data_IF_342041269049
#
_entry.id   IF_342041269049
#
_cell.length_a   1.000
_cell.length_b   1.000
_cell.length_c   1.000
_cell.angle_alpha   90.00
_cell.angle_beta   90.00
_cell.angle_gamma   90.00
#
_symmetry.space_group_name_H-M   'P 1'
#
loop_
_entity.id
_entity.type
_entity.pdbx_description
1 polymer ?
#
# COMPACT_ATOMS: atom_id res chain seq x y z
N UNK A 1 -3.46 -1.72 23.41
CA UNK A 1 -3.14 -2.10 22.42
C UNK A 1 -3.04 -3.31 23.42
N UNK A 2 -3.48 -4.16 23.25
CA UNK A 2 -3.59 -5.94 23.90
C UNK A 2 -2.89 -6.72 22.68
N UNK A 3 -1.12 -6.43 22.91
CA UNK A 3 -0.56 -7.10 22.10
C UNK A 3 -0.22 -8.46 22.71
N UNK A 4 -0.83 -8.23 24.14
CA UNK A 4 -1.05 -9.84 24.97
C UNK A 4 -2.50 -10.54 24.22
N UNK A 5 -3.05 -10.57 23.85
CA UNK A 5 -4.17 -11.42 23.14
C UNK A 5 -3.74 -12.11 22.06
N UNK A 6 -2.61 -11.73 21.37
CA UNK A 6 -2.16 -12.38 20.09
C UNK A 6 -1.02 -13.26 20.86
N UNK A 7 -1.54 -14.78 20.59
CA UNK A 7 0.10 -15.72 20.75
C UNK A 7 0.52 -15.58 20.30
N UNK A 8 1.14 -14.40 19.50
CA UNK A 8 2.51 -14.40 18.89
C UNK A 8 3.52 -13.99 19.51
N UNK A 9 4.56 -14.32 20.14
CA UNK A 9 5.82 -13.71 21.01
C UNK A 9 6.23 -12.83 19.76
N UNK A 10 5.83 -11.74 19.66
CA UNK A 10 6.63 -10.98 18.56
C UNK A 10 8.07 -10.48 18.64
N UNK A 11 9.17 -10.28 18.68
CA UNK A 11 10.46 -10.41 18.37
C UNK A 11 10.31 -9.11 18.83
N UNK A 12 11.49 -8.38 19.83
CA UNK A 12 11.89 -6.85 19.72
C UNK A 12 11.82 -6.29 18.64
N UNK A 13 13.15 -6.70 18.07
CA UNK A 13 13.34 -6.17 16.75
C UNK A 13 12.59 -6.15 15.61
N UNK A 14 11.82 -6.95 15.60
CA UNK A 14 10.68 -6.74 14.46
C UNK A 14 9.43 -5.61 14.73
N UNK A 15 9.33 -5.36 16.06
CA UNK A 15 8.36 -4.65 16.31
C UNK A 15 9.10 -3.03 15.82
N UNK A 16 10.45 -3.19 16.30
CA UNK A 16 11.24 -1.91 16.00
C UNK A 16 11.63 -1.56 14.68
N UNK A 17 11.59 -3.10 13.86
CA UNK A 17 11.56 -2.76 12.18
C UNK A 17 10.21 -2.36 11.76
N UNK A 18 9.41 -3.26 12.30
CA UNK A 18 7.85 -2.23 11.39
C UNK A 18 7.30 -0.75 12.13
N UNK A 19 8.08 -0.49 13.11
CA UNK A 19 7.84 1.03 13.48
C UNK A 19 8.76 1.88 12.49
N UNK A 20 9.95 1.69 12.23
CA UNK A 20 10.75 2.04 10.75
C UNK A 20 10.19 2.22 9.80
N UNK A 21 9.70 1.15 9.60
CA UNK A 21 9.32 1.29 8.15
C UNK A 21 7.68 1.86 8.19
N UNK A 22 6.93 2.14 9.24
CA UNK A 22 5.86 3.09 9.05
C UNK A 22 6.41 4.44 9.15
N UNK A 23 7.60 4.73 10.16
CA UNK A 23 8.22 5.95 9.97
C UNK A 23 8.72 6.67 8.89
N UNK A 24 9.28 5.57 7.82
CA UNK A 24 10.12 5.37 6.80
C UNK A 24 9.18 6.33 5.79
N UNK A 25 7.54 5.45 6.08
CA UNK A 25 6.87 5.55 4.71
C UNK A 25 6.57 6.93 5.06
N UNK A 26 6.06 7.35 6.55
CA UNK A 26 5.58 8.66 6.51
C UNK A 26 6.49 9.80 6.46
N UNK A 27 7.77 9.74 6.78
CA UNK A 27 8.56 10.70 6.23
C UNK A 27 9.14 11.37 4.94
N UNK A 28 9.16 9.97 4.01
CA UNK A 28 8.76 10.29 3.01
C UNK A 28 7.88 10.75 2.59
N UNK A 29 6.93 10.64 2.34
CA UNK A 29 5.46 11.12 2.28
C UNK A 29 5.36 12.81 2.35
N UNK A 30 5.82 12.77 3.63
CA UNK A 30 5.78 14.14 4.21
C UNK A 30 6.70 15.03 3.61
N UNK A 31 7.97 14.04 2.85
CA UNK A 31 9.03 14.96 1.90
C UNK A 31 8.09 15.20 0.69
N UNK A 32 7.64 14.45 0.00
CA UNK A 32 6.96 14.64 -1.21
C UNK A 32 5.91 15.36 -0.97
N UNK A 33 4.88 15.81 -0.24
CA UNK A 33 4.25 16.83 0.09
C UNK A 33 4.99 18.34 0.06
N UNK A 34 6.04 18.65 0.78
CA UNK A 34 6.94 19.69 0.49
C UNK A 34 7.40 19.78 -0.98
N UNK A 35 8.23 18.64 -1.60
CA UNK A 35 8.70 19.16 -2.63
C UNK A 35 7.67 19.01 -3.86
N UNK A 36 6.47 18.46 -3.59
CA UNK A 36 5.29 19.29 -4.54
C UNK A 36 4.64 20.58 -4.68
N UNK A 37 4.87 21.27 -3.17
CA UNK A 37 5.01 22.62 -3.56
C UNK A 37 6.23 23.48 -3.86
N UNK A 38 7.02 22.85 -4.25
CA UNK A 38 8.34 23.21 -4.69
C UNK A 38 8.43 23.20 -6.24
N UNK A 39 7.27 22.56 -6.82
CA UNK A 39 7.50 21.99 -8.42
C UNK A 39 7.99 20.72 -8.75
N UNK A 40 8.76 20.18 -7.99
CA UNK A 40 10.08 18.94 -8.20
C UNK A 40 8.95 18.21 -8.68
N UNK A 41 7.83 17.68 -8.05
CA UNK A 41 6.90 16.86 -7.90
C UNK A 41 5.74 17.25 -9.24
N UNK A 42 5.48 16.91 -10.03
CA UNK A 42 4.52 17.25 -10.82
C UNK A 42 3.28 16.22 -11.32
N UNK A 43 1.91 16.54 -11.73
CA UNK A 43 0.74 16.03 -11.74
C UNK A 43 0.06 15.70 -10.35
N UNK A 44 -0.64 14.67 -9.98
CA UNK A 44 -1.72 14.57 -8.94
C UNK A 44 -1.05 13.48 -8.04
N UNK A 45 -0.91 13.74 -7.12
CA UNK A 45 0.12 13.21 -6.18
C UNK A 45 -0.73 12.74 -4.83
N UNK A 46 -1.06 11.34 -4.40
CA UNK A 46 -1.38 10.79 -3.12
C UNK A 46 -0.74 9.99 -2.42
N UNK A 47 -1.05 11.11 -1.16
CA UNK A 47 -0.42 10.65 -0.18
C UNK A 47 -0.53 9.09 0.78
N UNK A 48 -0.06 8.40 1.08
CA UNK A 48 -0.14 7.58 1.83
C UNK A 48 -0.46 7.47 3.91
N UNK A 49 -0.58 8.67 3.85
CA UNK A 49 -0.32 8.90 5.49
C UNK A 49 -1.91 8.58 5.87
N UNK A 50 -1.38 8.22 7.57
CA UNK A 50 -2.27 7.60 8.08
C UNK A 50 -2.48 5.93 7.70
N UNK A 51 -2.34 5.59 6.68
CA UNK A 51 -2.70 4.19 6.29
C UNK A 51 -1.18 3.04 6.66
N UNK A 52 -0.01 3.35 6.61
CA UNK A 52 0.98 2.84 6.82
C UNK A 52 1.11 1.79 7.16
N UNK A 53 0.38 1.35 8.52
CA UNK A 53 -0.12 -0.09 8.76
C UNK A 53 -0.22 -1.26 8.06
N UNK A 54 -1.13 -0.49 7.39
CA UNK A 54 -1.62 -1.64 6.76
C UNK A 54 -0.46 -2.44 5.47
N UNK A 55 -0.21 -1.17 4.34
CA UNK A 55 0.93 -1.83 3.47
C UNK A 55 2.15 -2.35 4.58
N UNK A 56 2.77 -2.08 5.52
CA UNK A 56 3.89 -2.06 6.38
C UNK A 56 3.49 -4.14 7.05
N UNK A 57 2.44 -4.51 7.57
CA UNK A 57 1.99 -5.35 8.21
C UNK A 57 1.58 -6.43 7.17
N UNK A 58 1.02 -6.05 6.27
CA UNK A 58 0.89 -7.23 4.79
C UNK A 58 2.01 -7.43 4.39
N UNK A 59 2.81 -6.81 3.98
CA UNK A 59 4.22 -7.22 3.63
C UNK A 59 5.31 -7.81 4.08
N UNK A 60 4.39 -8.13 5.28
CA UNK A 60 5.61 -8.65 6.59
C UNK A 60 4.57 -10.38 6.28
N UNK A 61 3.70 -10.33 5.72
CA UNK A 61 3.45 -12.14 5.20
C UNK A 61 3.72 -12.21 3.95
N UNK A 62 4.53 -11.73 3.14
CA UNK A 62 4.60 -11.86 1.79
C UNK A 62 6.21 -12.58 1.84
N UNK A 63 6.63 -13.25 0.77
CA UNK A 63 7.54 -13.72 0.08
C UNK A 63 7.59 -13.24 -1.00
N UNK A 64 9.25 -13.23 -1.26
CA UNK A 64 9.81 -12.87 -2.33
C UNK A 64 9.02 -13.17 -3.74
N UNK A 65 8.59 -14.09 -3.85
CA UNK A 65 8.25 -14.56 -5.68
C UNK A 65 6.18 -14.31 -5.10
N UNK A 66 5.88 -13.69 -4.10
CA UNK A 66 4.20 -13.32 -4.31
C UNK A 66 4.41 -12.16 -5.08
N UNK A 67 3.24 -11.88 -5.58
CA UNK A 67 3.05 -10.47 -6.42
C UNK A 67 2.00 -9.31 -5.70
N UNK A 68 2.47 -8.16 -6.09
CA UNK A 68 1.50 -7.14 -5.47
C UNK A 68 1.18 -6.31 -6.51
N UNK A 69 -0.40 -5.80 -6.19
CA UNK A 69 -0.62 -4.97 -7.00
C UNK A 69 -1.48 -3.65 -6.09
N UNK A 70 -1.04 -2.56 -6.53
CA UNK A 70 -2.05 -1.22 -5.86
C UNK A 70 -2.59 -0.62 -6.07
N UNK A 71 -3.25 0.49 -5.51
CA UNK A 71 -3.91 1.74 -6.02
C UNK A 71 -2.95 2.82 -6.24
N UNK A 72 -3.00 3.85 -6.78
CA UNK A 72 -2.49 5.14 -7.52
C UNK A 72 -2.06 5.96 -5.95
N UNK A 73 -2.71 5.48 -5.11
CA UNK A 73 -1.53 5.65 -3.96
C UNK A 73 -0.08 4.71 -3.37
N UNK A 74 0.91 4.13 -3.99
CA UNK A 74 1.02 3.35 -4.25
C UNK A 74 2.79 3.64 -3.51
N UNK A 75 3.03 4.83 -2.91
CA UNK A 75 4.23 5.18 -2.52
C UNK A 75 4.93 4.42 -0.96
N UNK A 76 3.57 3.76 -0.21
CA UNK A 76 3.99 3.14 0.53
C UNK A 76 4.02 1.91 0.51
N UNK A 77 3.05 1.33 -0.47
CA UNK A 77 3.35 -0.14 -0.87
C UNK A 77 4.56 -0.25 -1.49
N UNK A 78 5.01 -0.10 -2.36
CA UNK A 78 6.36 0.35 -2.85
C UNK A 78 7.58 0.60 -2.38
N UNK A 79 7.59 1.27 -1.11
CA UNK A 79 8.74 1.40 -0.28
C UNK A 79 8.26 0.18 1.14
N UNK A 80 7.51 -0.18 1.47
CA UNK A 80 7.03 -1.52 2.24
C UNK A 80 7.77 -3.31 1.76
N UNK A 81 7.20 -3.04 -0.06
CA UNK A 81 7.95 -3.89 -0.91
C UNK A 81 9.30 -4.31 -1.01
N UNK A 82 9.98 -2.82 -0.31
CA UNK A 82 11.63 -3.01 -1.01
C UNK A 82 12.05 -2.06 -1.81
N UNK A 83 11.52 -1.49 -2.69
CA UNK A 83 11.77 -0.87 -3.64
C UNK A 83 12.36 0.61 -2.91
N UNK A 84 13.75 0.55 -4.18
CA UNK A 84 14.56 1.73 -3.65
C UNK A 84 14.09 2.85 -3.51
N UNK A 85 14.37 4.12 -2.77
CA UNK A 85 13.63 4.68 -2.54
C UNK A 85 14.06 5.72 -3.29
N UNK A 86 15.87 5.99 -3.89
CA UNK A 86 16.29 6.59 -4.84
C UNK A 86 15.28 6.13 -6.00
N UNK A 87 14.88 5.66 -6.41
CA UNK A 87 13.93 4.97 -7.71
C UNK A 87 12.77 5.83 -7.66
N UNK A 88 12.05 5.32 -6.79
CA UNK A 88 11.00 5.65 -6.21
C UNK A 88 10.16 7.46 -6.55
N UNK A 89 11.63 8.13 -5.80
CA UNK A 89 11.99 9.42 -5.67
C UNK A 89 12.06 9.81 -6.96
N UNK A 90 12.94 9.27 -7.84
CA UNK A 90 13.40 9.58 -9.40
C UNK A 90 11.92 9.60 -10.28
N UNK A 91 11.55 8.38 -9.93
CA UNK A 91 10.07 8.46 -10.47
C UNK A 91 8.77 9.77 -10.43
N UNK A 92 8.52 9.93 -9.37
CA UNK A 92 8.07 11.19 -9.05
C UNK A 92 8.97 12.69 -9.87
N UNK A 93 10.08 12.86 -9.68
CA UNK A 93 10.62 13.77 -10.32
C UNK A 93 10.55 13.51 -11.91
N UNK A 94 10.27 12.12 -12.25
CA UNK A 94 9.82 12.30 -14.22
C UNK A 94 11.47 12.04 -14.54
N UNK A 95 12.32 11.14 -13.86
CA UNK A 95 13.79 10.69 -14.21
C UNK A 95 14.11 9.68 -14.93
N UNK A 96 14.59 9.26 -15.83
CA UNK A 96 14.69 8.01 -16.73
C UNK A 96 15.22 6.84 -15.53
N UNK A 97 16.28 7.29 -14.40
CA UNK A 97 16.53 6.32 -13.35
C UNK A 97 15.28 5.80 -12.61
N UNK A 98 14.16 6.58 -12.94
CA UNK A 98 12.97 5.95 -11.80
C UNK A 98 12.26 4.58 -12.11
N UNK A 99 11.87 4.30 -11.24
CA UNK A 99 11.23 2.34 -11.89
C UNK A 99 10.14 2.18 -12.78
N UNK A 100 9.67 3.46 -13.75
CA UNK A 100 9.05 3.48 -14.76
C UNK A 100 9.51 4.64 -15.68
N UNK A 101 10.70 4.56 -15.52
CA UNK A 101 11.46 5.48 -16.62
C UNK A 101 11.44 6.81 -16.39
N UNK A 102 10.96 7.46 -15.35
CA UNK A 102 10.00 8.87 -15.07
C UNK A 102 8.70 8.57 -15.57
N UNK A 103 8.15 8.07 -16.71
CA UNK A 103 7.20 7.92 -17.43
C UNK A 103 5.70 7.79 -16.28
N UNK A 104 6.14 7.16 -15.06
CA UNK A 104 4.89 6.62 -14.57
C UNK A 104 4.54 7.80 -13.33
N UNK A 105 5.22 8.75 -12.94
CA UNK A 105 5.11 9.37 -11.95
C UNK A 105 4.68 8.79 -10.50
N UNK A 106 3.95 9.83 -9.88
CA UNK A 106 3.53 9.22 -7.96
C UNK A 106 2.18 8.21 -8.30
N UNK A 107 1.54 7.81 -9.13
CA UNK A 107 0.45 6.77 -9.60
C UNK A 107 0.55 5.24 -10.51
N UNK A 108 2.14 5.20 -11.08
CA UNK A 108 2.56 4.12 -11.90
C UNK A 108 3.59 3.79 -11.15
N UNK A 109 3.80 3.19 -10.42
CA UNK A 109 5.29 2.56 -9.71
C UNK A 109 5.25 1.54 -9.93
N UNK A 110 6.28 1.14 -10.55
CA UNK A 110 6.16 -0.68 -11.07
C UNK A 110 7.40 -1.15 -10.99
N UNK A 111 7.84 -2.53 -10.52
CA UNK A 111 8.98 -2.99 -10.25
C UNK A 111 8.77 -4.82 -10.34
N UNK A 112 9.29 -4.90 -11.49
CA UNK A 112 9.00 -6.31 -11.93
C UNK A 112 9.71 -7.31 -11.09
N UNK A 113 11.19 -7.10 -10.61
CA UNK A 113 11.98 -8.11 -9.85
C UNK A 113 11.73 -8.01 -8.66
N UNK A 114 10.89 -6.81 -7.89
CA UNK A 114 9.85 -7.05 -6.79
C UNK A 114 8.79 -7.27 -6.56
N UNK A 115 8.32 -8.26 -8.00
CA UNK A 115 6.86 -8.46 -7.90
C UNK A 115 5.76 -7.71 -7.70
N UNK A 116 6.07 -6.41 -8.04
CA UNK A 116 5.37 -5.06 -7.40
C UNK A 116 4.28 -5.12 -8.69
N UNK A 117 3.36 -5.25 -9.23
CA UNK A 117 3.02 -4.40 -10.43
C UNK A 117 1.83 -3.19 -10.43
N UNK A 118 2.45 -2.82 -9.36
CA UNK A 118 2.26 -1.40 -9.49
C UNK A 118 0.82 -0.47 -8.92
N UNK A 119 0.67 0.80 -9.35
CA UNK A 119 -0.24 1.67 -9.23
C UNK A 119 -1.30 1.50 -10.51
N UNK A 120 -2.71 1.50 -10.48
CA UNK A 120 -3.65 2.20 -11.48
C UNK A 120 -4.40 3.08 -11.19
N UNK A 121 -4.13 4.12 -12.08
CA UNK A 121 -5.58 5.13 -11.47
C UNK A 121 -6.62 4.74 -11.93
N UNK A 122 -6.99 4.36 -12.55
CA UNK A 122 -8.51 3.43 -12.77
C UNK A 122 -8.66 2.47 -11.33
N UNK A 123 -9.76 3.18 -10.63
CA UNK A 123 -11.03 2.80 -9.37
C UNK A 123 -10.85 1.23 -9.96
N UNK A 124 -10.89 0.16 -9.26
CA UNK A 124 -10.82 -1.37 -9.18
C UNK A 124 -10.17 -1.61 -10.08
N UNK A 125 -9.25 -1.00 -10.93
CA UNK A 125 -8.84 -1.66 -12.37
C UNK A 125 -7.82 -2.84 -11.72
N UNK A 126 -6.97 -2.35 -10.83
CA UNK A 126 -5.86 -3.60 -10.55
C UNK A 126 -6.65 -4.88 -10.56
N UNK A 127 -7.90 -4.88 -9.64
CA UNK A 127 -8.50 -6.09 -9.42
C UNK A 127 -9.05 -6.92 -10.29
N UNK A 128 -9.21 -6.84 -11.51
CA UNK A 128 -9.22 -8.44 -12.96
C UNK A 128 -7.95 -8.52 -13.07
N UNK A 129 -6.73 -7.46 -12.95
CA UNK A 129 -5.55 -8.12 -13.03
C UNK A 129 -4.45 -8.70 -12.68
N UNK A 130 -5.17 -8.90 -10.91
CA UNK A 130 -4.59 -9.60 -9.97
C UNK A 130 -5.21 -10.75 -10.33
N UNK A 131 -6.61 -11.24 -10.36
CA UNK A 131 -7.61 -12.30 -11.01
C UNK A 131 -6.30 -12.96 -11.89
N UNK A 132 -6.48 -11.91 -12.53
CA UNK A 132 -5.76 -12.83 -13.65
C UNK A 132 -4.05 -13.35 -13.76
N UNK A 133 -3.28 -12.63 -12.90
CA UNK A 133 -2.27 -13.01 -12.62
C UNK A 133 -2.18 -14.26 -11.61
N UNK A 134 -2.90 -14.41 -10.62
CA UNK A 134 -3.42 -15.26 -9.52
C UNK A 134 -3.81 -16.87 -10.84
N UNK A 135 -4.44 -16.16 -11.62
CA UNK A 135 -4.82 -17.36 -12.40
C UNK A 135 -3.91 -18.03 -13.44
N UNK A 136 -3.04 -17.24 -13.86
CA UNK A 136 -1.67 -17.95 -14.67
C UNK A 136 -0.64 -18.76 -13.75
N UNK A 137 -0.43 -18.28 -12.48
CA UNK A 137 -0.09 -19.01 -11.22
C UNK A 137 -0.67 -19.90 -10.67
N UNK A 138 -2.06 -20.37 -10.99
CA UNK A 138 -2.83 -21.73 -10.43
C UNK A 138 -2.37 -22.57 -11.69
N UNK A 139 -2.73 -22.17 -13.13
CA UNK A 139 -2.80 -22.81 -14.50
C UNK A 139 -0.96 -23.31 -14.62
N UNK A 140 -0.31 -22.35 -13.73
CA UNK A 140 1.47 -22.60 -14.03
C UNK A 140 1.77 -23.69 -12.54
N UNK A 141 1.15 -23.97 -11.59
CA UNK A 141 0.72 -24.91 -10.33
C UNK A 141 1.84 -24.66 -9.73
N UNK A 142 2.50 -22.82 -9.64
CA UNK A 142 3.04 -22.22 -8.68
C UNK A 142 2.44 -21.92 -7.25
N UNK A 143 3.08 -22.22 -6.13
CA UNK A 143 2.52 -21.77 -4.80
C UNK A 143 2.82 -20.13 -4.26
N UNK A 144 2.43 -19.33 -5.18
CA UNK A 144 2.83 -17.70 -4.87
C UNK A 144 1.56 -17.08 -4.76
N UNK A 145 1.35 -16.15 -3.95
CA UNK A 145 0.39 -15.74 -3.65
C UNK A 145 0.50 -14.08 -4.41
N UNK A 146 -0.63 -13.77 -4.67
CA UNK A 146 -1.31 -12.49 -5.52
C UNK A 146 -1.78 -11.85 -3.96
N UNK A 147 -1.58 -10.21 -4.18
CA UNK A 147 -1.97 -9.42 -3.17
C UNK A 147 -2.65 -7.99 -4.16
N UNK A 148 -3.77 -7.75 -3.92
CA UNK A 148 -4.35 -6.65 -4.54
C UNK A 148 -5.24 -5.90 -3.31
N UNK A 149 -4.42 -4.43 -3.32
CA UNK A 149 -4.86 -3.24 -2.67
C UNK A 149 -5.80 -2.61 -3.46
N UNK A 150 -7.05 -2.52 -2.48
CA UNK A 150 -7.71 -1.60 -3.14
C UNK A 150 -8.80 -0.75 -2.01
N UNK A 151 -8.72 0.61 -2.37
CA UNK A 151 -10.24 1.35 -1.11
C UNK A 151 -11.38 1.21 -1.19
N UNK A 152 -11.69 1.48 -0.25
CA UNK A 152 -13.42 0.76 -0.03
C UNK A 152 -14.12 1.64 -1.32
N UNK A 153 -14.00 2.67 -1.84
CA UNK A 153 -14.32 3.05 -3.08
C UNK A 153 -14.69 2.20 -4.30
N UNK A 154 -14.09 1.54 -4.32
CA UNK A 154 -13.64 0.16 -5.49
C UNK A 154 -14.53 -0.50 -5.56
N UNK A 155 -15.35 -0.93 -4.24
CA UNK A 155 -16.58 -1.76 -4.08
C UNK A 155 -17.81 -1.48 -4.93
N UNK A 156 -18.28 -0.54 -5.12
CA UNK A 156 -19.34 0.00 -5.69
C UNK A 156 -18.96 -0.36 -7.37
N UNK A 157 -17.99 -0.38 -7.88
CA UNK A 157 -17.63 -0.54 -9.46
C UNK A 157 -17.77 -2.38 -9.72
N UNK A 158 -18.10 -2.86 -10.47
CA UNK A 158 -18.43 -3.41 -11.33
C UNK A 158 -17.79 -4.85 -11.48
N UNK A 159 -16.18 -4.37 -11.57
CA UNK A 159 -14.72 -5.30 -11.60
C UNK A 159 -14.64 -5.69 -9.98
N UNK A 160 -14.72 -5.15 -8.89
CA UNK A 160 -15.12 -5.51 -7.40
C UNK A 160 -15.50 -6.80 -7.74
N UNK A 161 -17.05 -7.11 -7.94
CA UNK A 161 -17.94 -8.03 -7.91
C UNK A 161 -17.24 -9.03 -9.15
N UNK A 162 -17.46 -8.85 -10.19
CA UNK A 162 -16.27 -10.07 -11.16
C UNK A 162 -15.32 -10.77 -10.67
N UNK A 163 -14.48 -9.95 -9.97
CA UNK A 163 -13.15 -10.28 -9.90
C UNK A 163 -13.43 -11.08 -8.59
N UNK A 164 -13.98 -10.92 -7.34
CA UNK A 164 -14.55 -11.51 -6.52
C UNK A 164 -15.38 -13.15 -7.00
N UNK A 165 -16.03 -13.14 -7.70
CA UNK A 165 -16.37 -13.60 -8.44
C UNK A 165 -16.00 -14.98 -8.96
N UNK A 166 -15.07 -14.56 -9.90
CA UNK A 166 -14.34 -15.45 -10.48
C UNK A 166 -12.94 -16.06 -9.62
N UNK A 167 -12.44 -14.88 -8.85
CA UNK A 167 -11.39 -15.53 -7.82
C UNK A 167 -12.22 -16.92 -6.99
N UNK A 168 -13.08 -16.56 -6.50
CA UNK A 168 -13.81 -17.79 -5.81
C UNK A 168 -14.58 -19.38 -6.48
N UNK A 169 -15.08 -18.76 -7.49
CA UNK A 169 -15.09 -19.64 -8.47
C UNK A 169 -14.11 -20.65 -9.32
N UNK A 170 -12.66 -19.99 -9.30
CA UNK A 170 -11.73 -20.60 -9.87
C UNK A 170 -10.82 -20.99 -8.83
N UNK A 171 -11.22 -20.73 -7.37
CA UNK A 171 -10.59 -20.88 -6.20
C UNK A 171 -8.81 -20.47 -6.40
N UNK A 172 -8.44 -19.35 -6.87
CA UNK A 172 -7.08 -19.01 -7.02
C UNK A 172 -6.21 -18.25 -5.68
N UNK A 173 -5.62 -18.13 -6.00
CA UNK A 173 -4.58 -18.37 -4.68
C UNK A 173 -4.83 -16.37 -4.45
N UNK A 174 -5.28 -15.87 -4.13
CA UNK A 174 -5.50 -14.19 -4.14
C UNK A 174 -6.00 -14.09 -2.78
N UNK A 175 -5.11 -12.87 -2.04
CA UNK A 175 -5.40 -12.00 -0.85
C UNK A 175 -5.67 -10.77 -1.39
N UNK A 176 -7.22 -10.49 -1.10
CA UNK A 176 -7.88 -8.97 -1.61
C UNK A 176 -7.60 -8.08 -0.07
N UNK A 177 -6.99 -7.12 -0.20
CA UNK A 177 -6.77 -5.86 1.04
C UNK A 177 -7.86 -4.83 0.71
N UNK A 178 -8.73 -4.58 1.57
CA UNK A 178 -9.43 -3.46 1.48
C UNK A 178 -8.76 -2.27 2.38
N UNK A 179 -8.42 -1.49 2.12
CA UNK A 179 -8.24 -0.24 2.68
C UNK A 179 -9.40 0.60 2.87
N UNK A 180 -9.58 0.10 4.26
CA UNK A 180 -11.17 1.28 4.03
C UNK A 180 -10.97 2.24 5.29
N UNK A 181 -11.02 3.73 5.05
CA UNK A 181 -10.43 4.56 5.13
C UNK A 181 -11.50 5.72 5.51
N UNK A 182 -12.87 5.04 5.16
CA UNK A 182 -14.57 5.56 5.22
C UNK A 182 -14.57 6.49 4.31
N UNK A 183 -13.81 7.57 3.08
CA UNK A 183 -14.20 8.21 2.42
C UNK A 183 -13.56 7.78 0.64
N UNK A 184 -14.34 7.40 -0.29
CA UNK A 184 -14.25 7.36 -1.36
C UNK A 184 -14.09 8.99 -2.03
N UNK A 185 -12.75 8.92 -2.50
CA UNK A 185 -12.25 10.47 -2.46
C UNK A 185 -13.38 11.48 -1.59
N UNK A 186 -14.31 12.01 -1.50
CA UNK A 186 -14.91 12.98 -0.45
C UNK A 186 -16.40 11.97 -0.25
N UNK A 187 -16.58 11.30 -0.80
CA UNK A 187 -17.98 10.39 -0.51
C UNK A 187 -17.59 9.40 0.05
N UNK A 188 -18.50 9.78 1.41
CA UNK A 188 -18.18 8.96 3.11
C UNK A 188 -18.77 7.92 2.66
N UNK A 189 -18.49 6.48 3.12
CA UNK A 189 -18.73 5.17 3.11
C UNK A 189 -20.49 4.94 3.00
N UNK A 190 -20.55 5.57 4.25
CA UNK A 190 -22.65 5.51 4.56
C UNK A 190 -23.20 5.83 3.81
N UNK A 191 -22.70 6.82 2.91
CA UNK A 191 -23.98 6.97 2.08
C UNK A 191 -23.63 6.54 0.28
N UNK A 192 -22.68 5.81 0.06
CA UNK A 192 -22.22 5.09 -0.85
C UNK A 192 -22.67 3.75 -1.19
N UNK A 193 -22.76 3.13 0.32
CA UNK A 193 -22.80 1.49 -0.14
C UNK A 193 -23.80 0.79 1.41
N UNK A 194 -24.75 0.44 0.78
CA UNK A 194 -25.57 0.22 1.74
C UNK A 194 -25.02 -1.16 2.37
N UNK A 195 -24.42 -1.78 2.41
CA UNK A 195 -23.66 -3.16 3.51
C UNK A 195 -22.10 -1.94 3.76
N UNK A 196 -21.87 -1.72 4.65
CA UNK A 196 -20.72 -1.00 4.91
C UNK A 196 -19.52 -1.54 5.35
N UNK A 197 -19.84 -3.15 5.96
CA UNK A 197 -18.50 -4.06 6.47
C UNK A 197 -18.24 -4.82 4.79
N UNK A 198 -17.73 -4.10 4.19
CA UNK A 198 -17.06 -5.29 2.85
C UNK A 198 -16.49 -6.31 3.21
N UNK A 199 -16.02 -6.35 4.22
CA UNK A 199 -15.49 -7.93 4.24
C UNK A 199 -16.85 -8.93 4.80
N UNK A 200 -18.32 -8.44 4.24
CA UNK A 200 -19.52 -9.50 4.30
C UNK A 200 -19.82 -9.28 2.76
N UNK A 201 -19.71 -8.28 2.12
CA UNK A 201 -20.11 -8.51 0.65
C UNK A 201 -19.32 -9.52 0.24
N UNK A 202 -17.42 -9.80 0.74
CA UNK A 202 -16.72 -11.00 0.29
C UNK A 202 -17.36 -12.16 0.71
N UNK A 203 -18.22 -12.43 1.54
CA UNK A 203 -18.46 -13.44 2.64
C UNK A 203 -19.75 -13.93 1.48
N UNK A 204 -20.76 -13.09 0.69
CA UNK A 204 -21.86 -13.69 -0.10
C UNK A 204 -21.45 -13.95 -1.32
N UNK A 205 -19.86 -13.76 -1.79
CA UNK A 205 -19.23 -14.80 -3.08
C UNK A 205 -18.64 -15.97 -2.29
N UNK A 206 -18.92 -16.46 -0.80
CA UNK A 206 -17.96 -17.55 -0.14
C UNK A 206 -16.65 -17.37 0.16
N UNK A 207 -16.24 -16.01 0.27
CA UNK A 207 -14.71 -16.19 0.54
C UNK A 207 -14.56 -15.53 1.78
N UNK A 208 -13.62 -16.41 2.47
CA UNK A 208 -12.67 -16.38 4.21
C UNK A 208 -12.85 -14.66 3.87
N UNK A 209 -13.48 -14.09 4.97
CA UNK A 209 -12.90 -12.43 4.86
C UNK A 209 -13.31 -11.93 6.87
N UNK A 210 -12.66 -10.93 7.04
CA UNK A 210 -13.13 -10.57 8.25
C UNK A 210 -12.02 -8.89 8.53
N UNK A 211 -12.89 -7.99 9.00
CA UNK A 211 -11.72 -6.79 9.60
C UNK A 211 -11.23 -6.95 10.55
N UNK A 212 -10.23 -6.06 10.41
CA UNK A 212 -9.08 -5.58 11.44
C UNK A 212 -8.57 -4.18 11.77
N UNK A 213 -8.31 -3.40 12.77
CA UNK A 213 -7.65 -2.56 13.01
C UNK A 213 -6.60 -2.55 12.58
N UNK A 214 -6.52 -1.36 11.08
CA UNK A 214 -5.87 -1.35 10.10
C UNK A 214 -4.94 0.09 10.92
N UNK A 215 -5.24 0.30 12.39
CA UNK A 215 -4.30 1.26 12.87
C UNK A 215 -3.53 0.79 13.42
N UNK A 216 -3.37 -1.00 13.51
CA UNK A 216 -2.71 -1.78 14.65
C UNK A 216 -1.55 -2.83 13.03
N UNK A 217 -0.72 -2.22 13.28
CA UNK A 217 0.50 -2.95 12.14
C UNK A 217 0.63 -4.69 12.34
N UNK A 218 0.42 -4.63 13.40
CA UNK A 218 0.86 -6.02 14.85
C UNK A 218 -0.32 -7.12 14.47
N UNK A 219 -2.01 -6.69 14.32
CA UNK A 219 -3.40 -6.98 13.96
C UNK A 219 -3.14 -7.46 12.48
N UNK A 220 -2.94 -6.71 11.84
CA UNK A 220 -2.59 -6.60 10.27
C UNK A 220 -1.66 -7.91 9.73
N UNK A 221 -0.45 -7.45 9.94
CA UNK A 221 0.39 -8.57 9.85
C UNK A 221 -0.01 -10.06 10.02
N UNK A 222 -0.65 -10.21 11.60
CA UNK A 222 -1.34 -11.35 11.91
C UNK A 222 -2.23 -12.26 10.85
N UNK A 223 -3.34 -11.25 10.47
CA UNK A 223 -4.02 -11.42 10.22
C UNK A 223 -3.76 -12.25 8.31
N UNK A 224 -3.37 -10.92 7.67
CA UNK A 224 -2.53 -11.66 6.55
C UNK A 224 -1.74 -12.46 6.52
N UNK A 225 -1.24 -12.99 7.43
CA UNK A 225 0.31 -14.35 7.33
C UNK A 225 -0.86 -15.21 7.35
N UNK A 226 -2.32 -15.18 8.09
CA UNK A 226 -2.97 -16.71 8.45
C UNK A 226 -3.89 -16.77 7.22
N UNK A 227 -4.39 -15.23 6.35
CA UNK A 227 -4.63 -15.75 4.78
C UNK A 227 -3.90 -15.96 3.72
N UNK A 228 -2.25 -15.78 3.91
CA UNK A 228 -1.15 -15.98 3.11
C UNK A 228 -1.27 -17.85 3.50
N UNK A 229 -1.27 -17.89 4.72
CA UNK A 229 -1.16 -19.06 4.77
C UNK A 229 -2.28 -20.53 4.19
N UNK A 230 -3.05 -20.03 4.58
CA UNK A 230 -4.28 -20.81 4.13
C UNK A 230 -4.55 -20.68 2.41
N UNK A 231 -3.85 -19.67 1.79
CA UNK A 231 -4.17 -19.33 0.68
C UNK A 231 -2.82 -20.31 -0.74
N UNK A 232 -1.98 -20.01 0.52
CA UNK A 232 -1.01 -21.27 -0.01
C UNK A 232 -1.03 -23.14 0.22
N UNK A 233 -2.07 -23.20 1.13
CA UNK A 233 -2.43 -24.74 1.48
C UNK A 233 -3.29 -25.33 0.12
N UNK A 234 -4.16 -23.99 -0.39
CA UNK A 234 -5.02 -24.17 -1.61
C UNK A 234 -6.19 -24.05 -1.39
N UNK A 235 -6.82 -23.36 -0.05
CA UNK A 235 -8.06 -22.84 0.55
C UNK A 235 -8.80 -21.90 -0.38
N UNK A 236 -8.35 -21.34 -0.89
CA UNK A 236 -9.17 -20.49 -2.08
C UNK A 236 -8.93 -18.72 -1.56
N UNK A 237 -9.17 -17.81 -2.63
CA UNK A 237 -9.41 -16.72 -1.83
C UNK A 237 -9.61 -16.32 -0.70
N UNK A 238 -9.17 -15.01 0.00
CA UNK A 238 -9.73 -14.62 1.18
C UNK A 238 -9.58 -13.03 0.65
N UNK A 239 -10.37 -12.17 1.58
CA UNK A 239 -10.22 -11.09 1.47
C UNK A 239 -9.84 -10.18 3.25
N UNK A 240 -9.29 -9.77 3.17
CA UNK A 240 -9.06 -8.84 4.95
C UNK A 240 -9.47 -7.43 4.31
N UNK A 241 -10.61 -6.66 5.42
CA UNK A 241 -10.52 -5.53 5.48
C UNK A 241 -10.13 -4.62 6.57
N UNK A 242 -9.47 -3.66 6.04
CA UNK A 242 -8.01 -2.90 6.91
C UNK A 242 -9.10 -1.55 7.09
N UNK A 243 -9.66 -2.14 8.57
CA UNK A 243 -10.18 -0.43 8.82
C UNK A 243 -9.25 0.76 9.01
N UNK A 244 -8.90 1.68 8.18
CA UNK A 244 -7.86 2.70 8.79
C UNK A 244 -8.65 3.96 8.84
N UNK A 245 -7.50 4.94 8.49
CA UNK A 245 -8.01 5.99 7.93
C UNK A 245 -6.73 7.65 7.43
N UNK A 246 -6.53 7.75 6.21
CA UNK A 246 -6.59 8.75 5.37
C UNK A 246 -6.15 10.55 5.98
N UNK A 247 -5.10 10.59 6.94
CA UNK A 247 -5.22 11.67 7.15
C UNK A 247 -4.73 13.20 6.65
N UNK A 248 -4.32 12.93 5.47
CA UNK A 248 -4.29 13.93 4.41
C UNK A 248 -5.50 13.86 3.03
N UNK A 249 -5.93 14.82 2.57
CA UNK A 249 -7.00 14.98 1.36
C UNK A 249 -6.96 13.66 0.21
N UNK A 250 -7.72 13.62 -0.06
CA UNK A 250 -7.38 12.67 -1.62
C UNK A 250 -6.48 12.32 -2.03
N UNK A 251 -5.91 13.96 -2.55
CA UNK A 251 -4.86 14.35 -3.32
C UNK A 251 -4.50 15.46 -2.99
N UNK A 252 -3.23 15.83 -3.14
CA UNK A 252 -2.52 17.50 -2.72
C UNK A 252 -3.10 18.68 -3.11
N UNK A 253 -4.48 18.42 -4.03
CA UNK A 253 -5.57 19.30 -4.26
C UNK A 253 -6.64 19.58 -3.83
N UNK A 254 -6.63 18.21 -3.19
CA UNK A 254 -8.19 17.89 -2.29
C UNK A 254 -8.27 18.79 -1.17
N UNK A 255 -9.25 20.30 -1.09
CA UNK A 255 -9.34 21.27 0.50
C UNK A 255 -10.19 20.06 1.69
N UNK A 256 -10.48 19.46 1.42
CA UNK A 256 -11.32 18.26 2.44
C UNK A 256 -12.49 18.69 3.73
N UNK A 257 -12.94 19.33 2.38
CA UNK A 257 -14.55 20.56 2.80
C UNK A 257 -15.83 19.41 3.20
N UNK A 258 -15.58 17.90 2.91
CA UNK A 258 -16.25 16.82 3.43
C UNK A 258 -16.00 16.17 4.03
N UNK A 259 -15.37 16.78 5.39
CA UNK A 259 -14.91 16.09 6.51
C UNK A 259 -14.57 17.23 7.94
N UNK A 260 -14.66 17.31 9.15
CA UNK A 260 -14.41 18.07 9.60
C UNK A 260 -13.37 17.77 10.09
N UNK A 261 -12.18 19.02 10.86
CA UNK A 261 -11.03 18.59 11.22
C UNK A 261 -10.60 17.86 12.66
N UNK A 262 -11.55 18.16 13.51
CA UNK A 262 -11.83 16.85 14.41
C UNK A 262 -11.78 15.92 14.13
N UNK A 263 -12.71 15.09 13.65
CA UNK A 263 -12.61 13.97 13.35
C UNK A 263 -11.15 13.67 12.51
N UNK A 264 -10.50 14.41 11.84
CA UNK A 264 -8.95 13.92 11.69
C UNK A 264 -8.25 13.97 12.47
N UNK A 265 -8.14 14.80 13.22
CA UNK A 265 -7.33 15.34 14.79
C UNK A 265 -7.73 13.75 15.11
N UNK A 266 -8.88 13.51 15.97
CA UNK A 266 -9.13 12.27 16.93
C UNK A 266 -8.20 11.27 16.20
N UNK A 267 -8.51 11.07 15.15
CA UNK A 267 -7.97 9.61 14.42
C UNK A 267 -6.37 9.84 14.11
N UNK A 268 -5.61 10.86 13.88
CA UNK A 268 -3.93 10.87 14.11
C UNK A 268 -3.63 11.07 15.41
N UNK A 269 -4.55 11.45 16.62
CA UNK A 269 -4.21 10.66 18.10
C UNK A 269 -4.09 9.32 18.62
N UNK A 270 -4.66 8.51 17.46
CA UNK A 270 -4.50 7.35 17.35
C UNK A 270 -3.70 6.56 16.15
N UNK A 271 -3.11 7.24 15.57
CA UNK A 271 -1.88 7.09 14.26
C UNK A 271 -1.22 5.67 14.68
N UNK A 272 -1.37 4.85 13.71
CA UNK A 272 -0.15 3.53 14.10
C UNK A 272 0.87 3.61 14.40
N UNK A 273 1.78 4.46 14.06
CA UNK A 273 3.06 5.20 14.23
C UNK A 273 3.09 5.48 15.51
N UNK A 274 2.13 6.52 16.37
CA UNK A 274 2.17 6.98 17.61
C UNK A 274 1.68 5.59 18.72
N UNK A 275 0.76 4.98 17.90
CA UNK A 275 0.55 3.53 18.72
C UNK A 275 1.38 3.08 19.01
N UNK A 276 2.76 2.21 17.87
CA UNK A 276 3.27 1.59 18.37
C UNK A 276 4.50 2.26 18.88
N UNK A 277 5.13 3.51 18.63
CA UNK A 277 5.58 4.06 19.61
C UNK A 277 5.38 3.92 20.86
N UNK A 278 4.53 4.81 21.39
CA UNK A 278 3.71 4.40 22.88
C UNK A 278 4.14 3.18 23.68
N UNK A 279 3.54 2.04 22.82
CA UNK A 279 3.72 1.01 23.24
C UNK A 279 5.01 0.76 23.76
N UNK A 280 6.16 0.88 22.90
CA UNK A 280 7.50 0.18 22.51
C UNK A 280 8.74 1.44 23.56
N UNK A 281 7.94 2.37 24.33
CA UNK A 281 8.51 3.39 25.11
C UNK A 281 8.00 2.77 26.34
N UNK A 282 6.80 2.85 26.49
CA UNK A 282 5.98 2.52 27.78
C UNK A 282 6.43 0.99 28.56
N UNK A 283 7.13 0.04 27.88
CA UNK A 283 7.87 -1.16 27.83
C UNK A 283 9.13 -1.32 27.93
N UNK A 284 9.89 0.09 27.64
CA UNK A 284 11.34 -0.02 27.91
C UNK A 284 11.87 -0.15 26.13
N UNK A 285 11.60 -0.26 25.45
CA UNK A 285 11.91 -1.44 23.98
C UNK A 285 12.19 -0.10 22.63
N UNK A 286 12.55 1.20 23.59
CA UNK A 286 12.65 2.47 22.60
C UNK A 286 13.10 3.12 23.15
N UNK A 287 13.91 3.46 23.84
CA UNK A 287 14.75 4.70 24.06
C UNK A 287 14.90 6.27 23.13
N UNK A 288 14.56 7.59 23.56
CA UNK A 288 14.93 8.75 22.60
C UNK A 288 15.86 8.53 21.97
N UNK A 289 17.35 8.27 22.60
CA UNK A 289 18.44 7.68 21.72
C UNK A 289 18.02 7.04 20.32
N UNK A 290 17.70 5.88 20.44
CA UNK A 290 17.05 4.73 19.23
C UNK A 290 16.35 5.25 18.62
N UNK A 291 14.97 6.38 19.07
CA UNK A 291 14.29 7.05 18.13
C UNK A 291 15.01 8.14 17.63
N UNK A 292 15.50 8.90 17.72
CA UNK A 292 16.26 9.57 17.15
C UNK A 292 17.27 9.31 16.04
N UNK A 293 18.03 8.32 16.53
CA UNK A 293 18.64 7.49 15.26
C UNK A 293 18.14 6.77 14.58
N UNK A 294 16.94 6.80 14.83
CA UNK A 294 15.90 5.94 13.27
C UNK A 294 15.79 7.29 12.76
N UNK A 295 15.43 8.28 13.60
CA UNK A 295 14.49 9.70 12.50
C UNK A 295 15.52 10.15 11.46
N UNK A 296 17.39 10.01 12.28
CA UNK A 296 18.29 10.39 11.86
C UNK A 296 18.62 9.82 10.46
N UNK A 297 18.63 8.33 10.41
CA UNK A 297 18.54 7.05 9.36
C UNK A 297 17.31 7.20 7.83
N UNK A 298 16.29 7.68 8.70
CA UNK A 298 15.22 8.52 7.31
C UNK A 298 15.75 9.29 7.37
N UNK A 299 15.77 10.21 7.72
CA UNK A 299 16.10 11.13 6.77
C UNK A 299 17.20 11.79 5.73
N UNK A 300 18.16 10.69 6.38
CA UNK A 300 19.61 10.62 5.32
C UNK A 300 19.14 9.71 4.17
N UNK A 301 18.35 9.09 4.43
CA UNK A 301 17.40 7.94 3.13
C UNK A 301 17.32 8.64 2.49
N UNK A 302 15.79 9.99 2.76
CA UNK A 302 15.47 10.52 1.85
C UNK A 302 16.28 11.74 1.14
N UNK A 303 17.07 12.32 2.09
CA UNK A 303 17.94 13.49 1.47
C UNK A 303 18.73 12.64 0.25
N UNK A 304 19.61 11.28 0.54
CA UNK A 304 19.58 10.68 -0.58
C UNK A 304 19.27 10.95 -1.54
N UNK A 305 17.55 10.08 -1.62
CA UNK A 305 17.17 9.92 -2.52
C UNK A 305 16.66 11.23 -3.36
N UNK A 306 16.68 12.04 -3.02
CA UNK A 306 16.08 13.38 -3.35
C UNK A 306 17.34 13.68 -4.34
N UNK A 307 18.66 13.79 -3.66
CA UNK A 307 20.24 13.90 -4.54
C UNK A 307 20.03 13.02 -5.46
N UNK A 308 19.64 11.73 -5.32
CA UNK A 308 19.92 10.80 -6.38
C UNK A 308 18.76 11.46 -7.74
N UNK A 309 17.48 11.84 -7.52
CA UNK A 309 16.57 12.03 -8.66
C UNK A 309 17.27 13.80 -9.08
N UNK A 310 17.55 14.44 -8.27
CA UNK A 310 18.08 15.98 -8.60
C UNK A 310 19.55 15.91 -9.84
N UNK A 311 20.27 14.51 -9.86
CA UNK A 311 21.37 14.22 -10.52
C UNK A 311 21.03 13.74 -11.73
N UNK A 312 19.59 13.34 -11.42
CA UNK A 312 19.10 11.92 -12.89
C UNK A 312 18.95 12.61 -13.78
N UNK A 313 19.16 12.50 -15.14
CA UNK A 313 18.53 12.97 -15.96
C UNK A 313 16.52 12.66 -16.53
N UNK A 314 16.15 13.33 -17.09
CA UNK A 314 15.08 13.64 -17.93
C UNK A 314 15.54 12.68 -19.31
N UNK A 315 13.98 11.49 -19.84
CA UNK A 315 14.03 11.32 -20.75
C UNK A 315 14.21 11.55 -21.99
N UNK A 316 15.49 11.17 -23.04
CA UNK A 316 15.23 12.04 -24.61
C UNK A 316 13.82 12.00 -25.03
N UNK A 317 13.78 12.97 -25.69
CA UNK A 317 12.57 12.96 -26.45
C UNK A 317 12.52 11.94 -27.83
N UNK A 318 14.06 11.50 -28.05
CA UNK A 318 13.74 10.37 -29.13
C UNK A 318 13.32 9.35 -28.56
N UNK A 319 12.99 8.79 -27.22
CA UNK A 319 12.89 7.63 -26.68
C UNK A 319 11.07 8.12 -26.68
N UNK A 320 10.30 8.73 -27.13
CA UNK A 320 9.19 9.18 -27.12
C UNK A 320 8.30 7.90 -27.38
N UNK A 321 8.48 7.09 -28.40
CA UNK A 321 7.70 6.16 -28.98
C UNK A 321 8.41 4.42 -28.06
N UNK A 322 9.59 4.65 -27.51
CA UNK A 322 10.09 3.60 -26.91
C UNK A 322 8.93 2.71 -25.65
N UNK A 323 8.92 1.53 -25.94
CA UNK A 323 7.94 0.39 -25.56
C UNK A 323 6.43 0.77 -26.13
N UNK A 324 5.86 2.00 -26.75
CA UNK A 324 4.59 2.37 -27.11
C UNK A 324 4.51 1.30 -28.27
N UNK A 325 4.81 0.98 -29.13
CA UNK A 325 5.02 -0.37 -30.12
C UNK A 325 5.81 -1.72 -29.95
N UNK A 326 5.47 -2.37 -30.53
CA UNK A 326 6.20 -3.86 -30.47
C UNK A 326 7.27 -3.72 -31.84
N UNK A 327 8.80 -3.65 -31.32
CA UNK A 327 9.72 -3.84 -32.69
C UNK A 327 9.34 -4.69 -33.61
N UNK A 328 9.34 -4.03 -34.75
CA UNK A 328 8.99 -4.94 -35.81
C UNK A 328 10.37 -6.06 -35.55
N UNK A 329 10.05 -6.85 -35.96
CA UNK A 329 11.31 -7.62 -35.87
C UNK A 329 11.66 -7.95 -37.13
N UNK A 330 13.27 -7.19 -37.07
CA UNK A 330 13.93 -6.82 -37.89
C UNK A 330 15.12 -8.43 -38.73
#
# INVERSE_FOLDING_TARGET
MNINDSKVHMDIAHLQFLFKQMLRIRRFEEKCAELYTQEKIRGFLHLYIGEEAVAVGVMQALKAEDAVFATYREHGHALARGLSMDKVMAEMFGKVTGSSRGRGGSMHIFDVEKRFYGGNAIVAGALPLAVGLALANKMQKKNDVVVCFFGEGAVAEGEFHESLNLAQLWQLPILFVCENNGYAMGTALAISESEQHIFRKAQSYGLKSHAVDGMNVVEVESAATQYCQRIRKGDGPCLLECNTYRFRGHSMFDTQLYRESDEVEAWKRKGPIMKLQRWLEANGKLSSAELKQIEDQVAEEINQSIAFAERSEIEDISDLYLGVYGESAS
#
